data_IF_769879160975
#
_entry.id   IF_769879160975
#
_cell.length_a   1.000
_cell.length_b   1.000
_cell.length_c   1.000
_cell.angle_alpha   90.00
_cell.angle_beta   90.00
_cell.angle_gamma   90.00
#
_symmetry.space_group_name_H-M   'P 1'
#
loop_
_entity.id
_entity.type
_entity.pdbx_description
1 polymer ?
#
# COMPACT_ATOMS: atom_id res chain seq x y z
N UNK A 1 17.04 -10.70 29.37
CA UNK A 1 15.87 -10.32 30.21
C UNK A 1 14.87 -11.47 29.78
N UNK A 2 14.15 -12.03 31.36
CA UNK A 2 13.36 -13.07 31.13
C UNK A 2 11.93 -13.02 31.03
N UNK A 3 10.96 -14.11 30.19
CA UNK A 3 9.94 -14.21 29.97
C UNK A 3 9.62 -15.36 30.44
N UNK A 4 8.21 -15.18 30.61
CA UNK A 4 7.35 -16.16 31.14
C UNK A 4 6.86 -17.43 30.41
N UNK A 5 7.17 -18.46 30.12
CA UNK A 5 6.81 -19.65 29.12
C UNK A 5 5.62 -20.57 29.91
N UNK A 6 4.64 -20.71 28.97
CA UNK A 6 3.48 -21.89 29.86
C UNK A 6 4.01 -23.06 28.79
N UNK A 7 4.17 -24.46 29.73
CA UNK A 7 4.19 -25.58 29.11
C UNK A 7 2.63 -26.37 28.90
N UNK A 8 2.50 -27.56 28.13
CA UNK A 8 1.11 -28.05 27.89
C UNK A 8 0.65 -28.73 28.81
N UNK A 9 1.32 -28.73 29.94
CA UNK A 9 0.76 -28.82 31.54
C UNK A 9 -0.04 -27.95 32.32
N UNK A 10 0.65 -26.01 31.46
CA UNK A 10 -0.05 -24.89 32.49
C UNK A 10 1.06 -24.99 33.34
N UNK A 11 2.53 -25.33 33.09
CA UNK A 11 3.63 -24.85 34.23
C UNK A 11 4.00 -23.80 33.44
N UNK A 12 4.41 -22.94 34.81
CA UNK A 12 4.59 -21.20 34.41
C UNK A 12 6.95 -21.79 34.23
N UNK A 13 7.44 -21.54 33.27
CA UNK A 13 8.78 -21.66 33.41
C UNK A 13 9.52 -20.43 32.38
N UNK A 14 11.10 -19.94 32.88
CA UNK A 14 11.56 -18.92 32.78
C UNK A 14 12.40 -19.24 31.68
N UNK A 15 12.29 -18.30 30.33
CA UNK A 15 13.39 -18.40 29.25
C UNK A 15 14.04 -17.45 29.20
N UNK A 16 15.17 -17.14 28.62
CA UNK A 16 16.27 -15.63 28.53
C UNK A 16 16.23 -15.80 27.14
N UNK A 17 15.72 -14.14 26.50
CA UNK A 17 15.12 -13.82 25.48
C UNK A 17 16.44 -12.59 25.42
N UNK A 18 16.77 -12.19 24.33
CA UNK A 18 17.42 -11.25 23.87
C UNK A 18 16.98 -9.76 24.04
N UNK A 19 17.68 -8.68 24.76
CA UNK A 19 17.31 -7.30 25.57
C UNK A 19 16.93 -6.61 24.12
N UNK A 20 17.74 -6.80 22.87
CA UNK A 20 17.64 -5.76 21.80
C UNK A 20 16.38 -6.22 21.02
N UNK A 21 15.66 -6.69 21.42
CA UNK A 21 14.51 -7.42 20.57
C UNK A 21 13.51 -7.39 21.57
N UNK A 22 13.56 -7.41 22.45
CA UNK A 22 12.35 -7.36 24.16
C UNK A 22 12.41 -6.48 24.75
N UNK A 23 13.76 -5.40 24.76
CA UNK A 23 13.88 -4.69 25.61
C UNK A 23 14.02 -3.22 24.70
N UNK A 24 13.44 -3.20 23.18
CA UNK A 24 13.88 -2.13 22.73
C UNK A 24 12.73 -1.23 22.67
N UNK A 25 13.68 0.48 22.83
CA UNK A 25 12.75 1.71 22.87
C UNK A 25 11.52 1.26 22.12
N UNK A 26 9.79 1.54 22.38
CA UNK A 26 9.56 1.71 22.00
C UNK A 26 8.28 2.85 21.26
N UNK A 27 8.99 3.09 19.83
CA UNK A 27 8.39 4.16 19.05
C UNK A 27 7.67 3.48 18.10
N UNK A 28 6.61 4.79 18.74
CA UNK A 28 5.12 4.49 18.32
C UNK A 28 4.72 5.22 16.83
N UNK A 29 5.84 6.37 16.96
CA UNK A 29 5.68 7.06 15.32
C UNK A 29 6.06 6.19 14.19
N UNK A 30 7.10 5.86 14.69
CA UNK A 30 7.72 4.82 13.55
C UNK A 30 6.65 3.07 13.37
N UNK A 31 6.37 2.82 14.34
CA UNK A 31 5.21 1.56 13.87
C UNK A 31 4.31 2.00 13.36
N UNK A 32 3.04 3.45 13.35
CA UNK A 32 2.48 4.18 12.77
C UNK A 32 2.80 4.47 11.38
N UNK A 33 3.97 4.58 10.85
CA UNK A 33 4.29 4.88 9.24
C UNK A 33 4.60 3.72 9.09
N UNK A 34 4.87 2.79 8.98
CA UNK A 34 5.51 1.52 8.99
C UNK A 34 3.88 0.57 8.77
N UNK A 35 2.37 0.72 10.01
CA UNK A 35 1.29 0.12 9.23
C UNK A 35 0.68 0.96 8.40
N UNK A 36 1.06 2.67 8.19
CA UNK A 36 0.21 3.23 7.06
C UNK A 36 0.57 2.85 5.04
N UNK A 37 1.76 2.46 5.95
CA UNK A 37 2.85 2.13 3.99
C UNK A 37 2.57 1.00 4.32
N UNK A 38 2.44 -0.19 4.67
CA UNK A 38 1.90 -1.45 4.81
C UNK A 38 0.52 -1.84 4.66
N UNK A 39 -0.38 -0.95 4.97
CA UNK A 39 -1.90 -0.75 4.21
C UNK A 39 -2.06 -0.07 3.27
N UNK A 40 -1.19 0.78 3.14
CA UNK A 40 -1.76 1.63 1.95
C UNK A 40 -1.35 0.61 0.43
N UNK A 41 -0.07 -0.49 0.59
CA UNK A 41 0.63 -1.46 -0.27
C UNK A 41 -0.33 -2.53 -0.27
N UNK A 42 -0.88 -2.52 0.51
CA UNK A 42 -1.83 -4.06 0.85
C UNK A 42 -3.51 -3.34 -0.23
N UNK A 43 -3.96 -2.29 0.07
CA UNK A 43 -5.07 -1.76 -0.35
C UNK A 43 -5.08 -1.54 -1.93
N UNK A 44 -3.53 -0.93 -2.27
CA UNK A 44 -3.38 -0.48 -3.42
C UNK A 44 -4.36 0.41 -4.22
N UNK A 45 -4.62 0.81 -5.19
CA UNK A 45 -5.56 1.68 -6.21
C UNK A 45 -6.02 1.16 -7.20
N UNK A 46 -7.31 0.79 -7.22
CA UNK A 46 -8.24 -0.23 -8.04
C UNK A 46 -9.27 1.27 -9.09
N UNK A 47 -9.32 2.59 -8.38
CA UNK A 47 -9.62 3.19 -9.91
C UNK A 47 -8.90 3.51 -10.89
N UNK A 48 -9.44 3.34 -11.67
CA UNK A 48 -9.24 3.10 -13.50
C UNK A 48 -9.75 4.06 -13.81
N UNK A 49 -9.56 5.12 -15.11
CA UNK A 49 -10.26 5.96 -16.11
C UNK A 49 -9.93 5.01 -17.32
N UNK A 50 -10.53 5.32 -18.54
CA UNK A 50 -10.08 4.92 -19.89
C UNK A 50 -9.16 6.01 -20.69
N UNK A 51 -8.31 5.45 -20.96
CA UNK A 51 -7.33 6.39 -21.63
C UNK A 51 -7.94 6.30 -23.19
N UNK A 52 -7.56 7.49 -23.58
CA UNK A 52 -8.08 7.76 -25.20
C UNK A 52 -7.80 6.25 -26.16
N UNK A 53 -6.89 5.71 -26.18
CA UNK A 53 -6.85 4.27 -26.83
C UNK A 53 -7.26 2.76 -26.14
N UNK A 54 -7.99 3.33 -24.82
CA UNK A 54 -8.91 2.23 -24.48
C UNK A 54 -10.47 2.08 -24.46
N UNK A 55 -10.64 3.49 -25.14
CA UNK A 55 -12.56 3.97 -25.45
C UNK A 55 -12.39 3.12 -26.72
N UNK A 56 -13.57 2.30 -26.84
CA UNK A 56 -13.93 2.06 -27.89
C UNK A 56 -14.91 2.87 -28.93
N UNK A 57 -14.22 2.85 -30.22
CA UNK A 57 -15.08 3.92 -30.94
C UNK A 57 -14.22 3.90 -32.38
N UNK A 58 -14.66 4.38 -33.08
CA UNK A 58 -14.12 4.46 -34.77
C UNK A 58 -12.73 5.30 -34.90
N UNK A 59 -11.91 4.86 -35.43
CA UNK A 59 -10.63 5.76 -35.25
C UNK A 59 -10.28 6.28 -36.47
N UNK A 60 -11.03 6.38 -37.39
CA UNK A 60 -11.21 7.15 -38.44
C UNK A 60 -11.34 8.68 -38.43
N UNK A 61 -11.26 9.74 -38.69
CA UNK A 61 -11.11 11.63 -38.76
C UNK A 61 -12.41 11.36 -38.90
N UNK A 62 -13.15 12.35 -38.41
CA UNK A 62 -14.85 12.59 -37.86
C UNK A 62 -15.14 13.49 -39.42
N UNK A 63 -14.05 14.46 -39.94
CA UNK A 63 -14.76 15.27 -41.21
C UNK A 63 -13.21 15.71 -41.95
N UNK A 64 -13.38 15.84 -42.75
CA UNK A 64 -12.74 16.71 -43.75
C UNK A 64 -11.76 17.90 -42.72
N UNK A 65 -10.63 18.24 -43.16
CA UNK A 65 -9.35 18.60 -42.72
C UNK A 65 -9.69 20.29 -43.13
N UNK A 66 -10.00 20.40 -43.93
CA UNK A 66 -10.78 21.97 -44.48
C UNK A 66 -12.45 21.50 -45.40
N UNK A 67 -12.99 23.04 -45.04
CA UNK A 67 -14.20 23.07 -45.53
C UNK A 67 -15.48 22.77 -45.19
N UNK A 68 -14.94 22.94 -43.60
CA UNK A 68 -16.12 22.32 -42.61
C UNK A 68 -16.97 23.05 -41.87
N UNK A 69 -15.79 24.68 -41.67
CA UNK A 69 -16.04 25.46 -40.62
C UNK A 69 -15.94 25.15 -39.19
N UNK A 70 -15.61 24.12 -39.14
CA UNK A 70 -15.23 23.18 -37.81
C UNK A 70 -14.37 23.03 -37.05
N UNK A 71 -13.71 22.95 -35.97
CA UNK A 71 -12.67 22.84 -35.26
C UNK A 71 -11.92 21.64 -36.11
N UNK A 72 -10.85 21.21 -36.35
CA UNK A 72 -10.34 20.53 -36.35
C UNK A 72 -9.77 19.43 -35.56
N UNK A 73 -10.47 18.07 -36.03
CA UNK A 73 -10.43 17.18 -34.83
C UNK A 73 -10.06 15.48 -35.62
N UNK A 74 -9.22 14.91 -34.84
CA UNK A 74 -9.04 13.55 -35.54
C UNK A 74 -9.99 12.61 -34.77
N UNK A 75 -10.37 12.26 -34.18
CA UNK A 75 -11.59 11.03 -33.69
C UNK A 75 -12.07 11.74 -32.44
N UNK A 76 -13.41 10.98 -31.81
CA UNK A 76 -13.77 11.36 -30.84
C UNK A 76 -14.11 10.26 -29.76
N UNK A 77 -12.55 9.76 -29.78
CA UNK A 77 -12.04 9.44 -28.64
C UNK A 77 -11.02 10.40 -27.80
N UNK A 78 -11.02 11.97 -28.32
CA UNK A 78 -10.15 12.48 -27.78
C UNK A 78 -11.18 12.87 -26.42
N UNK A 79 -10.17 13.46 -25.18
CA UNK A 79 -10.54 13.97 -24.34
C UNK A 79 -11.78 14.86 -23.97
N UNK A 80 -11.68 15.73 -24.99
CA UNK A 80 -12.09 17.35 -25.46
C UNK A 80 -13.94 16.78 -25.45
N UNK A 81 -13.72 15.73 -25.92
CA UNK A 81 -15.48 15.37 -26.33
C UNK A 81 -15.94 14.20 -25.36
N UNK A 82 -17.57 14.12 -24.92
CA UNK A 82 -18.01 13.77 -24.39
C UNK A 82 -18.10 12.23 -24.77
N UNK A 83 -17.50 10.91 -23.57
CA UNK A 83 -17.56 9.87 -23.45
C UNK A 83 -16.21 9.65 -24.28
N UNK A 84 -15.42 10.83 -24.16
CA UNK A 84 -13.78 10.28 -24.62
C UNK A 84 -13.50 10.18 -23.84
N UNK A 85 -11.75 9.91 -23.83
CA UNK A 85 -10.83 9.27 -22.97
C UNK A 85 -10.75 10.40 -22.07
N UNK A 86 -10.38 10.09 -20.38
CA UNK A 86 -9.62 11.06 -19.45
C UNK A 86 -8.33 11.38 -20.01
N UNK A 87 -7.79 12.22 -19.81
CA UNK A 87 -6.68 12.46 -20.05
C UNK A 87 -5.64 12.80 -17.88
N UNK A 88 -4.58 11.69 -18.35
CA UNK A 88 -3.99 11.70 -16.59
C UNK A 88 -4.67 11.26 -15.34
N UNK A 89 -6.01 10.50 -15.76
CA UNK A 89 -6.37 10.25 -15.07
C UNK A 89 -6.29 8.84 -14.53
N UNK A 90 -7.03 8.22 -13.00
CA UNK A 90 -6.02 7.37 -12.63
C UNK A 90 -6.04 5.79 -13.61
N UNK A 91 -4.88 5.12 -13.16
CA UNK A 91 -4.70 3.48 -14.30
C UNK A 91 -5.12 2.80 -13.68
N UNK A 92 -5.42 2.63 -12.17
CA UNK A 92 -5.46 1.19 -11.60
C UNK A 92 -4.32 0.64 -10.77
N UNK A 93 -4.29 -0.58 -10.46
CA UNK A 93 -3.28 -1.30 -10.06
C UNK A 93 -2.07 -1.21 -10.24
N UNK A 94 -2.04 -1.67 -12.17
CA UNK A 94 -0.97 -2.07 -12.94
C UNK A 94 0.31 -0.84 -12.80
N UNK A 95 -0.13 0.58 -12.89
CA UNK A 95 0.07 1.75 -12.85
C UNK A 95 0.58 2.36 -10.98
N UNK A 96 -0.01 1.83 -9.85
CA UNK A 96 0.43 1.89 -9.10
C UNK A 96 2.05 1.34 -8.21
N UNK A 97 2.53 2.68 -8.10
CA UNK A 97 4.27 2.71 -7.51
C UNK A 97 3.70 2.08 -5.63
N UNK A 98 4.46 1.25 -5.15
CA UNK A 98 4.00 0.20 -3.75
C UNK A 98 5.26 1.29 -3.32
N UNK A 99 4.53 1.75 -2.11
CA UNK A 99 5.36 2.53 -0.91
C UNK A 99 6.40 1.70 -0.40
N UNK A 100 7.77 2.50 -0.67
CA UNK A 100 8.97 1.53 -0.16
C UNK A 100 9.14 1.86 1.35
N UNK A 101 9.37 0.46 2.15
CA UNK A 101 10.06 0.33 3.24
C UNK A 101 11.18 -0.14 3.36
N UNK A 102 12.29 0.59 4.42
CA UNK A 102 13.24 0.14 4.87
C UNK A 102 13.15 -0.90 5.38
N UNK A 103 14.26 -2.20 5.29
CA UNK A 103 14.06 -3.34 5.68
C UNK A 103 14.66 -2.66 7.26
N UNK A 104 14.97 -2.01 8.05
CA UNK A 104 15.77 -1.33 9.46
C UNK A 104 14.24 -1.02 9.83
N UNK A 105 13.81 -0.14 9.30
CA UNK A 105 12.29 0.43 9.97
C UNK A 105 11.32 -0.73 10.37
N UNK A 106 11.27 -1.42 9.24
CA UNK A 106 10.45 -2.81 9.48
C UNK A 106 11.08 -3.30 10.83
N UNK A 107 12.00 -4.03 10.77
CA UNK A 107 12.77 -4.79 12.03
C UNK A 107 12.80 -3.76 13.05
N UNK A 108 12.63 -2.67 13.73
CA UNK A 108 12.56 -1.71 14.42
C UNK A 108 11.07 -2.04 15.20
N UNK A 109 10.78 -1.33 14.05
CA UNK A 109 8.92 -1.23 14.17
C UNK A 109 8.41 -2.77 14.95
N UNK A 110 8.72 -3.56 14.07
CA UNK A 110 8.66 -5.23 14.86
C UNK A 110 9.24 -5.58 16.55
N UNK A 111 10.16 -5.08 16.65
CA UNK A 111 11.09 -5.27 17.74
C UNK A 111 10.54 -4.11 19.02
N UNK A 112 9.91 -2.54 18.52
CA UNK A 112 9.19 -1.80 19.36
C UNK A 112 7.67 -2.20 19.46
N UNK A 113 6.67 -3.06 18.44
CA UNK A 113 5.96 -3.83 19.00
C UNK A 113 6.30 -5.10 19.95
N UNK A 114 7.49 -5.86 20.09
CA UNK A 114 7.08 -7.17 20.49
C UNK A 114 7.70 -6.40 21.94
N UNK A 115 8.31 -5.86 22.22
CA UNK A 115 8.75 -4.66 23.51
C UNK A 115 7.60 -4.21 24.27
N UNK A 116 6.69 -3.51 23.80
CA UNK A 116 5.43 -3.08 24.18
C UNK A 116 4.62 -4.01 24.62
N UNK A 117 4.47 -5.20 24.09
CA UNK A 117 3.49 -6.37 24.51
C UNK A 117 4.39 -6.80 25.37
N UNK A 118 5.50 -7.15 25.61
CA UNK A 118 6.01 -7.24 26.90
C UNK A 118 5.92 -6.52 27.96
N UNK A 119 6.29 -5.00 28.27
CA UNK A 119 5.87 -4.58 28.87
C UNK A 119 4.41 -4.54 29.61
N UNK A 120 3.62 -4.80 28.46
CA UNK A 120 2.09 -4.81 28.80
C UNK A 120 1.41 -5.56 29.37
N UNK A 121 2.58 -7.35 29.70
CA UNK A 121 2.48 -8.84 29.84
C UNK A 121 1.17 -9.35 29.21
N UNK A 122 1.50 -8.93 28.08
CA UNK A 122 0.52 -9.55 26.66
C UNK A 122 0.85 -10.12 25.92
N UNK A 123 2.31 -10.70 26.02
CA UNK A 123 3.07 -11.74 25.46
C UNK A 123 2.62 -12.68 26.35
N UNK A 124 2.41 -14.37 25.40
CA UNK A 124 2.27 -15.53 26.11
C UNK A 124 3.47 -16.40 25.39
N UNK A 125 4.21 -16.79 25.46
CA UNK A 125 5.13 -17.53 25.21
C UNK A 125 4.51 -19.40 25.20
N UNK A 126 4.63 -20.67 24.23
CA UNK A 126 3.97 -21.83 24.74
C UNK A 126 5.28 -22.44 24.34
N UNK A 127 5.20 -24.10 24.69
CA UNK A 127 6.56 -24.86 24.15
C UNK A 127 5.55 -25.63 23.03
#
# INVERSE_FOLDING_TARGET
MKIDKLDLNGKKNSIEVLDNIFSAKVNRKLVETVLYKTNANYKGRHAKTKQQNEVAGPTSKIYAQKGTGNARHASRKAPIFVGGGVAHGPKGELAYKKRKLNKSEKKQSIASLISDKVQSNNLLVFN
#
